data_IF_896978695124
#
_entry.id   IF_896978695124
#
_cell.length_a   1.000
_cell.length_b   1.000
_cell.length_c   1.000
_cell.angle_alpha   90.00
_cell.angle_beta   90.00
_cell.angle_gamma   90.00
#
_symmetry.space_group_name_H-M   'P 1'
#
loop_
_entity.id
_entity.type
_entity.pdbx_description
1 polymer ?
#
# COMPACT_ATOMS: atom_id res chain seq x y z
N UNK A 1 -17.39 -17.55 0.51
CA UNK A 1 -16.20 -16.90 0.18
C UNK A 1 -16.83 -15.56 1.30
N UNK A 2 -16.14 -15.04 2.49
CA UNK A 2 -16.92 -14.40 3.74
C UNK A 2 -16.57 -12.69 3.42
N UNK A 3 -15.09 -12.51 2.93
CA UNK A 3 -14.29 -11.24 2.86
C UNK A 3 -13.09 -11.33 2.14
N UNK A 4 -12.61 -10.17 1.46
CA UNK A 4 -11.29 -9.62 1.41
C UNK A 4 -10.37 -9.37 1.96
N UNK A 5 -9.22 -10.74 2.29
CA UNK A 5 -8.31 -10.69 3.12
C UNK A 5 -7.41 -10.11 3.06
N UNK A 6 -7.01 -10.43 1.63
CA UNK A 6 -5.48 -9.54 1.76
C UNK A 6 -5.51 -9.29 0.27
N UNK A 7 -5.06 -7.70 0.01
CA UNK A 7 -4.17 -7.49 -1.61
C UNK A 7 -2.83 -7.91 -1.28
N UNK A 8 -2.10 -8.52 -2.37
CA UNK A 8 -1.07 -8.69 -2.53
C UNK A 8 -0.70 -7.57 -3.42
N UNK A 9 0.49 -7.00 -2.86
CA UNK A 9 1.19 -5.83 -2.98
C UNK A 9 3.25 -6.19 -3.53
N UNK A 10 3.22 -6.20 -5.10
CA UNK A 10 4.57 -6.90 -4.82
C UNK A 10 5.46 -5.54 -5.68
N UNK A 11 6.47 -5.47 -4.98
CA UNK A 11 7.07 -4.28 -5.19
C UNK A 11 8.91 -5.08 -5.26
N UNK A 12 9.84 -4.04 -5.69
CA UNK A 12 11.22 -3.57 -6.14
C UNK A 12 11.92 -4.30 -4.72
N UNK A 13 11.31 -3.62 -3.85
CA UNK A 13 12.44 -3.78 -2.85
C UNK A 13 11.48 -2.85 -1.33
N UNK A 14 11.24 -4.62 -0.57
CA UNK A 14 10.66 -5.03 0.74
C UNK A 14 10.69 -4.13 1.52
N UNK A 15 11.91 -4.01 2.01
CA UNK A 15 11.84 -3.02 2.85
C UNK A 15 11.60 -1.80 2.90
N UNK A 16 11.86 -1.50 1.83
CA UNK A 16 11.76 -0.14 1.35
C UNK A 16 10.33 0.13 1.43
N UNK A 17 9.20 -0.74 1.16
CA UNK A 17 7.92 -0.78 1.64
C UNK A 17 7.40 -0.85 2.74
N UNK A 18 7.84 -2.09 3.43
CA UNK A 18 7.87 -2.14 4.95
C UNK A 18 8.26 -0.55 5.63
N UNK A 19 9.12 0.40 5.58
CA UNK A 19 9.14 1.73 5.71
C UNK A 19 8.19 2.80 5.51
N UNK A 20 8.09 2.62 4.25
CA UNK A 20 6.71 3.40 3.42
C UNK A 20 5.36 3.29 4.19
N UNK A 21 4.87 1.88 4.39
CA UNK A 21 3.93 1.58 4.77
C UNK A 21 4.06 2.00 6.00
N UNK A 22 4.70 1.39 7.01
CA UNK A 22 4.60 1.76 8.42
C UNK A 22 5.01 3.24 8.85
N UNK A 23 6.24 3.90 8.59
CA UNK A 23 6.70 4.60 8.84
C UNK A 23 5.45 6.15 8.33
N UNK A 24 5.53 6.04 7.27
CA UNK A 24 4.88 7.26 6.53
C UNK A 24 3.58 7.30 6.96
N UNK A 25 3.21 5.92 6.35
CA UNK A 25 1.59 5.89 6.10
C UNK A 25 1.12 5.48 7.98
N UNK A 26 1.59 5.16 8.56
CA UNK A 26 1.35 4.45 9.87
C UNK A 26 0.53 2.91 10.25
N UNK A 27 1.05 2.20 9.22
CA UNK A 27 0.03 1.03 9.14
C UNK A 27 0.79 0.06 10.48
N UNK A 28 0.23 -1.02 10.85
CA UNK A 28 0.63 -1.92 11.50
C UNK A 28 0.84 -3.52 11.16
N UNK A 29 2.22 -3.59 11.40
CA UNK A 29 2.46 -4.46 10.82
C UNK A 29 1.73 -6.03 11.78
N UNK A 30 1.22 -7.08 11.04
CA UNK A 30 0.08 -8.05 11.25
C UNK A 30 1.15 -9.45 10.91
N UNK A 31 2.05 -9.33 10.23
CA UNK A 31 3.24 -10.78 10.45
C UNK A 31 4.25 -10.12 9.21
N UNK A 32 5.45 -10.83 9.52
CA UNK A 32 6.30 -11.01 8.84
C UNK A 32 6.69 -12.63 8.37
N UNK A 33 6.95 -12.80 7.26
CA UNK A 33 6.54 -14.26 7.30
C UNK A 33 8.09 -14.46 6.36
N UNK A 34 8.98 -15.86 6.53
CA UNK A 34 9.85 -16.22 5.48
C UNK A 34 9.33 -16.76 4.22
N UNK A 35 10.09 -16.77 3.56
CA UNK A 35 9.66 -17.02 1.94
C UNK A 35 11.01 -18.09 2.20
N UNK A 36 11.25 -19.11 0.53
CA UNK A 36 12.21 -19.56 0.29
C UNK A 36 12.99 -18.42 -0.19
N UNK A 37 14.70 -18.63 -0.46
CA UNK A 37 15.64 -17.83 -0.76
C UNK A 37 15.85 -16.44 -0.26
N UNK A 38 15.16 -16.64 1.33
CA UNK A 38 15.49 -15.65 2.18
C UNK A 38 14.82 -14.26 1.55
N UNK A 39 13.78 -14.40 0.88
CA UNK A 39 12.90 -13.39 0.64
C UNK A 39 11.83 -13.30 2.21
N UNK A 40 10.58 -12.45 2.26
CA UNK A 40 10.10 -12.46 3.45
C UNK A 40 8.53 -11.87 3.02
N UNK A 41 7.70 -11.60 3.43
CA UNK A 41 6.65 -11.43 3.02
C UNK A 41 5.77 -10.80 4.53
N UNK A 42 6.14 -9.09 4.02
CA UNK A 42 5.09 -8.40 5.17
C UNK A 42 3.98 -8.12 5.01
N UNK A 43 3.05 -8.63 6.00
CA UNK A 43 1.46 -8.04 5.75
C UNK A 43 1.67 -6.84 7.03
N UNK A 44 0.74 -6.05 6.31
CA UNK A 44 0.55 -4.45 6.83
C UNK A 44 -0.44 -4.28 7.30
N UNK A 45 -1.71 -3.69 7.60
CA UNK A 45 -2.81 -3.27 7.68
C UNK A 45 -3.29 -1.77 8.26
N UNK A 46 -4.31 -0.96 7.62
CA UNK A 46 -4.38 0.44 8.46
C UNK A 46 -4.44 0.72 9.80
N UNK A 47 -5.53 -0.54 10.36
CA UNK A 47 -5.61 -0.59 11.93
C UNK A 47 -5.31 -1.84 12.25
N UNK A 48 -5.10 -1.60 13.51
CA UNK A 48 -4.75 -3.27 14.14
C UNK A 48 -5.84 -4.16 13.52
N UNK A 49 -7.40 -3.86 13.91
CA UNK A 49 -8.74 -4.18 13.64
C UNK A 49 -9.21 -4.57 12.45
N UNK A 50 -8.62 -3.74 11.38
CA UNK A 50 -9.25 -4.08 9.65
C UNK A 50 -8.93 -5.34 9.27
N UNK A 51 -10.22 -5.14 8.59
CA UNK A 51 -10.53 -6.53 7.99
C UNK A 51 -9.49 -7.10 6.64
N UNK A 52 -9.30 -6.27 6.06
CA UNK A 52 -8.60 -6.21 4.53
C UNK A 52 -6.89 -5.80 5.04
N UNK A 53 -5.76 -6.65 4.72
CA UNK A 53 -4.61 -6.12 4.99
C UNK A 53 -3.84 -6.12 3.74
N UNK A 54 -3.10 -5.90 3.42
CA UNK A 54 -1.72 -5.46 2.42
C UNK A 54 -0.85 -6.31 2.65
N UNK A 55 -0.43 -7.20 1.68
CA UNK A 55 0.89 -8.08 1.76
C UNK A 55 2.06 -7.66 0.66
N UNK A 56 2.87 -7.69 1.30
CA UNK A 56 3.78 -6.93 0.37
C UNK A 56 5.05 -8.01 0.38
N UNK A 57 5.34 -8.35 -1.27
CA UNK A 57 6.23 -9.23 -1.47
C UNK A 57 7.11 -8.51 -2.65
N UNK A 58 8.38 -9.01 -2.84
CA UNK A 58 9.07 -9.06 -3.90
C UNK A 58 8.92 -9.29 -5.15
N UNK A 59 8.80 -8.32 -6.04
CA UNK A 59 8.52 -9.28 -7.38
C UNK A 59 9.17 -9.96 -7.84
N UNK A 60 10.48 -10.20 -7.75
CA UNK A 60 11.20 -10.59 -8.16
C UNK A 60 11.07 -12.16 -7.68
N UNK A 61 10.52 -12.42 -6.20
CA UNK A 61 10.34 -13.64 -5.74
C UNK A 61 9.66 -14.45 -6.60
N UNK A 62 8.24 -13.68 -6.67
CA UNK A 62 7.35 -14.02 -7.35
C UNK A 62 7.05 -14.32 -8.94
N UNK A 63 8.28 -13.84 -9.53
CA UNK A 63 8.29 -14.14 -10.88
C UNK A 63 8.98 -15.51 -11.06
N UNK A 64 9.56 -16.15 -9.71
CA UNK A 64 10.55 -17.28 -9.82
C UNK A 64 9.30 -18.40 -9.25
N UNK A 65 8.48 -17.88 -8.67
CA UNK A 65 7.74 -19.00 -8.13
C UNK A 65 6.64 -18.63 -8.30
N UNK A 66 6.14 -17.88 -9.22
CA UNK A 66 4.86 -17.97 -9.72
C UNK A 66 4.75 -17.13 -11.29
N UNK A 67 5.27 -17.26 -12.30
CA UNK A 67 5.39 -16.83 -13.03
C UNK A 67 3.99 -16.09 -13.54
N UNK A 68 3.12 -16.99 -13.76
CA UNK A 68 1.91 -16.61 -14.43
C UNK A 68 0.99 -15.27 -13.46
N UNK A 69 1.53 -15.16 -12.43
CA UNK A 69 1.07 -13.89 -12.11
C UNK A 69 1.66 -12.36 -12.09
N UNK A 70 0.08 -11.38 -12.38
CA UNK A 70 0.30 -10.71 -13.36
C UNK A 70 0.98 -9.72 -11.68
N UNK A 71 2.32 -9.10 -12.18
CA UNK A 71 2.86 -8.00 -10.74
C UNK A 71 2.16 -6.97 -10.96
N UNK A 72 1.19 -6.42 -11.47
CA UNK A 72 1.04 -4.60 -11.56
C UNK A 72 0.39 -3.97 -10.20
N UNK A 73 0.34 -3.22 -10.06
CA UNK A 73 0.02 -2.72 -8.73
C UNK A 73 -1.29 -2.98 -8.93
N UNK A 74 -2.44 -2.93 -7.65
CA UNK A 74 -3.89 -2.81 -8.35
C UNK A 74 -4.46 -0.93 -7.90
N UNK A 75 -5.39 -0.98 -8.56
CA UNK A 75 -5.74 0.25 -7.45
C UNK A 75 -6.36 0.13 -6.58
N UNK A 76 -6.17 0.60 -5.50
CA UNK A 76 -6.77 0.89 -4.31
C UNK A 76 -6.95 2.38 -3.55
N UNK A 77 -8.25 2.48 -3.14
CA UNK A 77 -8.60 3.45 -2.64
C UNK A 77 -8.88 3.67 -0.61
N UNK A 78 -8.25 4.21 -0.36
CA UNK A 78 -8.14 4.25 1.39
C UNK A 78 -9.22 5.19 1.74
N UNK A 79 -9.61 4.76 2.73
CA UNK A 79 -10.60 6.28 3.68
C UNK A 79 -9.61 6.78 4.31
N UNK A 80 -9.95 8.29 4.78
CA UNK A 80 -8.98 8.80 5.83
C UNK A 80 -9.69 10.07 6.27
N UNK A 81 -9.68 10.22 7.63
CA UNK A 81 -10.82 10.95 8.17
C UNK A 81 -10.03 12.32 8.23
N UNK A 82 -8.83 11.86 8.49
CA UNK A 82 -8.05 13.08 8.86
C UNK A 82 -7.12 13.52 7.43
N UNK A 83 -7.86 13.82 6.46
CA UNK A 83 -7.81 13.61 5.38
C UNK A 83 -7.03 14.46 4.54
N UNK A 84 -6.93 15.95 5.05
CA UNK A 84 -6.38 17.13 5.28
C UNK A 84 -4.90 17.34 5.59
N UNK A 85 -5.04 16.80 6.86
CA UNK A 85 -3.86 16.54 7.53
C UNK A 85 -2.90 15.62 6.77
N UNK A 86 -3.20 14.40 6.37
CA UNK A 86 -2.63 13.20 5.55
C UNK A 86 -2.15 13.93 4.42
N UNK A 87 -3.05 14.55 3.42
CA UNK A 87 -2.50 15.40 2.03
C UNK A 87 -1.37 16.16 2.07
N UNK A 88 -1.02 17.06 3.43
CA UNK A 88 -0.24 17.65 3.67
C UNK A 88 0.86 17.20 3.77
N UNK A 89 0.55 15.82 4.68
CA UNK A 89 1.62 15.75 4.76
C UNK A 89 2.54 14.74 3.65
N UNK A 90 1.76 14.15 2.65
CA UNK A 90 2.35 13.45 1.65
C UNK A 90 3.08 14.61 0.71
N UNK A 91 2.37 15.46 0.43
CA UNK A 91 2.70 16.93 -0.65
C UNK A 91 4.08 17.24 0.13
N UNK A 92 3.64 17.50 1.57
CA UNK A 92 5.90 18.12 2.02
C UNK A 92 6.58 17.17 1.50
N UNK A 93 6.30 16.00 1.66
CA UNK A 93 6.88 14.76 1.08
C UNK A 93 7.45 14.64 -0.18
N UNK A 94 6.67 15.46 -1.27
CA UNK A 94 6.26 15.26 -2.68
C UNK A 94 5.79 14.02 -2.99
N UNK A 95 5.50 13.41 -2.30
CA UNK A 95 4.47 12.45 -2.62
C UNK A 95 3.03 12.43 -3.42
N UNK A 96 2.36 13.64 -3.83
CA UNK A 96 1.29 13.74 -4.53
C UNK A 96 1.13 14.20 -5.38
N UNK A 97 0.43 13.56 -6.54
CA UNK A 97 0.87 14.05 -7.94
C UNK A 97 0.03 15.40 -8.27
N UNK A 98 -1.01 15.69 -7.73
CA UNK A 98 -1.96 16.74 -7.88
C UNK A 98 -2.68 17.40 -6.81
N UNK A 99 -3.24 18.23 -7.23
CA UNK A 99 -4.63 19.08 -6.23
C UNK A 99 -5.27 18.45 -5.23
N UNK A 100 -5.82 18.35 -4.34
CA UNK A 100 -6.81 17.73 -4.08
C UNK A 100 -8.35 17.84 -5.09
N UNK A 101 -9.23 16.42 -5.30
CA UNK A 101 -9.86 16.92 -6.45
C UNK A 101 -11.21 16.45 -5.57
N UNK A 102 -12.56 16.80 -6.39
CA UNK A 102 -13.69 16.65 -6.04
C UNK A 102 -14.50 15.84 -6.82
N UNK A 103 -14.82 14.69 -6.32
CA UNK A 103 -15.69 13.19 -7.53
C UNK A 103 -17.09 13.13 -6.53
N UNK A 104 -18.26 13.22 -6.98
CA UNK A 104 -19.31 12.96 -6.04
C UNK A 104 -19.30 13.22 -5.28
N UNK A 105 -19.01 14.09 -4.63
CA UNK A 105 -19.03 14.66 -2.92
C UNK A 105 -18.10 14.02 -2.05
N UNK A 106 -17.42 13.88 -2.62
CA UNK A 106 -16.25 12.61 -2.00
C UNK A 106 -15.18 13.73 -2.78
N UNK A 107 -13.80 13.77 -1.48
CA UNK A 107 -12.64 14.59 -2.16
C UNK A 107 -11.30 12.80 -2.28
N UNK A 108 -10.69 13.47 -2.87
CA UNK A 108 -9.61 12.18 -3.61
C UNK A 108 -8.53 12.79 -3.73
N UNK A 109 -7.64 12.35 -3.13
CA UNK A 109 -6.42 12.52 -3.95
C UNK A 109 -5.49 11.20 -4.09
N UNK A 110 -4.27 11.49 -4.97
CA UNK A 110 -3.53 10.33 -5.40
C UNK A 110 -2.14 10.73 -4.51
N UNK A 111 -1.78 9.40 -4.24
CA UNK A 111 -0.45 9.66 -3.43
C UNK A 111 0.79 8.33 -4.38
N UNK A 112 2.11 8.75 -4.18
CA UNK A 112 3.12 7.64 -5.02
C UNK A 112 4.03 6.92 -3.34
N UNK A 113 4.36 6.03 -3.57
CA UNK A 113 5.02 4.91 -3.00
C UNK A 113 6.40 5.04 -2.84
N UNK A 114 6.83 5.68 -4.13
CA UNK A 114 8.14 6.11 -4.40
C UNK A 114 8.81 4.72 -5.26
N UNK A 115 7.91 3.60 -5.47
CA UNK A 115 8.77 2.68 -6.64
C UNK A 115 7.35 2.46 -7.20
N UNK A 116 6.88 3.62 -7.74
CA UNK A 116 5.90 3.80 -9.09
C UNK A 116 4.83 3.69 -8.44
N UNK A 117 3.86 2.88 -7.86
CA UNK A 117 2.55 2.51 -7.62
C UNK A 117 2.10 3.83 -6.92
N UNK A 118 1.02 3.91 -7.38
CA UNK A 118 0.27 4.98 -7.12
C UNK A 118 -1.37 4.60 -6.50
N UNK A 119 -1.81 5.16 -5.42
CA UNK A 119 -2.81 5.00 -4.37
C UNK A 119 -3.69 6.00 -4.31
N UNK A 120 -4.59 6.20 -4.23
CA UNK A 120 -5.63 7.06 -3.98
C UNK A 120 -6.36 6.87 -2.15
N UNK A 121 -6.68 8.34 -1.74
CA UNK A 121 -7.19 8.50 -0.50
C UNK A 121 -8.44 9.40 -0.76
N UNK A 122 -9.93 8.90 0.00
CA UNK A 122 -11.07 9.68 0.07
C UNK A 122 -10.84 9.81 1.42
N UNK A 123 -11.79 11.28 1.75
CA UNK A 123 -12.35 11.59 2.86
C UNK A 123 -13.53 10.82 3.58
#
# INVERSE_FOLDING_TARGET
>A
MEKLNQVMLYVDDVXKAKAFWTETLEFVVVSETPLAEDYVAVEVSPTKDAETSLTIMAKEFIEKXSPEVNLGTPSLMFKEKNFDALYSKLNDLGLTGHDIVEMXGQRXFNFQDGQGXYFAVSD
#
